data_IF_786121884648
#
_entry.id   IF_786121884648
#
_cell.length_a   1.000
_cell.length_b   1.000
_cell.length_c   1.000
_cell.angle_alpha   90.00
_cell.angle_beta   90.00
_cell.angle_gamma   90.00
#
_symmetry.space_group_name_H-M   'P 1'
#
loop_
_entity.id
_entity.type
_entity.pdbx_description
1 polymer ?
#
# COMPACT_ATOMS: atom_id res chain seq x y z
N UNK A 1 -30.04 -27.40 3.72
CA UNK A 1 -28.98 -28.14 3.32
C UNK A 1 -28.51 -27.16 2.41
N UNK A 2 -27.47 -26.21 2.23
CA UNK A 2 -27.19 -25.41 1.36
C UNK A 2 -25.83 -26.49 0.68
N UNK A 3 -26.01 -27.06 -0.45
CA UNK A 3 -24.84 -27.44 -1.39
C UNK A 3 -24.38 -25.76 -1.83
N UNK A 4 -23.41 -25.88 -1.49
CA UNK A 4 -22.06 -25.01 -2.27
C UNK A 4 -21.41 -25.94 -3.34
N UNK A 5 -22.12 -26.34 -4.73
CA UNK A 5 -21.20 -27.17 -5.59
C UNK A 5 -19.97 -25.81 -5.90
N UNK A 6 -18.96 -26.29 -5.23
CA UNK A 6 -17.44 -25.43 -5.98
C UNK A 6 -17.75 -25.42 -8.03
N UNK A 7 -17.82 -25.08 -8.00
CA UNK A 7 -17.95 -24.76 -9.74
C UNK A 7 -16.21 -25.60 -10.12
N UNK A 8 -16.66 -26.78 -10.16
CA UNK A 8 -14.91 -27.28 -11.17
C UNK A 8 -15.13 -26.86 -12.03
N UNK A 9 -14.53 -25.68 -12.66
CA UNK A 9 -13.98 -25.33 -13.84
C UNK A 9 -13.21 -26.30 -14.39
N UNK A 10 -13.37 -27.05 -15.11
CA UNK A 10 -12.65 -27.29 -15.60
C UNK A 10 -11.71 -26.63 -16.41
N UNK A 11 -10.24 -27.46 -16.11
CA UNK A 11 -9.21 -27.00 -17.10
C UNK A 11 -9.51 -26.70 -18.40
N UNK A 12 -9.60 -25.39 -19.18
CA UNK A 12 -9.76 -25.05 -20.30
C UNK A 12 -9.16 -25.77 -21.70
N UNK A 13 -9.72 -26.05 -22.39
CA UNK A 13 -9.09 -26.57 -23.77
C UNK A 13 -8.04 -25.78 -24.57
N UNK A 14 -7.56 -25.54 -25.21
CA UNK A 14 -6.39 -25.03 -25.89
C UNK A 14 -7.10 -24.27 -26.60
N UNK A 15 -8.76 -24.27 -27.34
CA UNK A 15 -8.97 -23.79 -28.14
C UNK A 15 -9.86 -22.11 -27.31
N UNK A 16 -10.59 -23.42 -26.11
CA UNK A 16 -11.15 -21.91 -24.88
C UNK A 16 -10.12 -20.90 -24.84
N UNK A 17 -8.65 -21.78 -24.15
CA UNK A 17 -7.65 -21.00 -23.95
C UNK A 17 -7.04 -19.25 -25.34
N UNK A 18 -7.20 -19.95 -26.39
CA UNK A 18 -7.02 -19.15 -27.48
C UNK A 18 -8.17 -17.75 -27.29
N UNK A 19 -9.50 -18.31 -27.49
CA UNK A 19 -10.45 -17.66 -27.49
C UNK A 19 -10.66 -16.48 -26.23
N UNK A 20 -10.08 -16.87 -25.14
CA UNK A 20 -9.91 -16.36 -23.97
C UNK A 20 -9.01 -15.22 -24.01
N UNK A 21 -7.83 -15.87 -24.49
CA UNK A 21 -6.76 -15.18 -25.34
C UNK A 21 -6.54 -13.78 -26.06
N UNK A 22 -7.84 -13.75 -27.15
CA UNK A 22 -7.85 -12.78 -28.03
C UNK A 22 -9.38 -11.75 -27.13
N UNK A 23 -10.05 -12.49 -26.67
CA UNK A 23 -10.95 -11.33 -26.22
C UNK A 23 -10.41 -10.49 -24.84
N UNK A 24 -8.65 -10.87 -24.02
CA UNK A 24 -8.74 -10.59 -23.08
C UNK A 24 -7.33 -9.18 -23.87
N UNK A 25 -6.88 -9.57 -25.19
CA UNK A 25 -6.13 -8.85 -26.14
C UNK A 25 -6.90 -7.52 -26.39
N UNK A 26 -8.17 -7.90 -27.01
CA UNK A 26 -9.14 -7.11 -27.76
C UNK A 26 -9.98 -6.01 -26.41
N UNK A 27 -10.00 -6.25 -24.95
CA UNK A 27 -10.71 -5.93 -24.43
C UNK A 27 -8.89 -4.62 -23.93
N UNK A 28 -7.72 -5.27 -23.67
CA UNK A 28 -6.60 -4.88 -23.68
C UNK A 28 -6.33 -3.79 -24.51
N UNK A 29 -6.45 -3.61 -25.34
CA UNK A 29 -6.49 -2.71 -26.43
C UNK A 29 -7.19 -1.40 -26.42
N UNK A 30 -8.50 -1.27 -25.63
CA UNK A 30 -9.05 0.09 -25.55
C UNK A 30 -9.10 -0.21 -24.16
N UNK A 31 -8.31 -0.87 -23.02
CA UNK A 31 -8.84 -0.39 -21.64
C UNK A 31 -7.24 0.70 -21.01
N UNK A 32 -7.58 1.42 -20.44
CA UNK A 32 -6.82 2.36 -19.64
C UNK A 32 -5.72 1.25 -18.94
N UNK A 33 -4.58 1.87 -19.02
CA UNK A 33 -3.26 0.87 -18.29
C UNK A 33 -3.49 1.08 -17.26
N UNK A 34 -4.51 2.00 -15.78
CA UNK A 34 -4.66 1.71 -14.82
C UNK A 34 -5.76 0.27 -14.45
N UNK A 35 -6.47 0.04 -15.56
CA UNK A 35 -7.93 -0.60 -15.68
C UNK A 35 -6.98 -2.09 -15.71
N UNK A 36 -5.78 -2.22 -16.86
CA UNK A 36 -5.09 -3.48 -16.98
C UNK A 36 -4.97 -3.72 -15.81
N UNK A 37 -4.05 -2.71 -15.08
CA UNK A 37 -2.65 -3.08 -13.68
C UNK A 37 -4.52 -4.06 -13.20
N UNK A 38 -5.43 -3.18 -12.60
CA UNK A 38 -6.36 -3.60 -11.60
C UNK A 38 -6.68 -4.99 -11.95
N UNK A 39 -6.71 -5.70 -13.33
CA UNK A 39 -7.39 -6.66 -13.23
C UNK A 39 -5.85 -7.84 -13.05
N UNK A 40 -4.94 -7.70 -13.96
CA UNK A 40 -3.62 -8.69 -13.53
C UNK A 40 -2.53 -7.07 -14.35
N UNK A 41 -1.46 -6.97 -13.74
CA UNK A 41 -0.33 -6.45 -14.48
C UNK A 41 0.64 -7.54 -15.51
N UNK A 42 0.26 -8.70 -15.88
CA UNK A 42 0.85 -9.40 -16.44
C UNK A 42 -0.16 -9.42 -17.78
N UNK A 43 -1.71 -8.85 -17.92
CA UNK A 43 -2.21 -9.03 -19.14
C UNK A 43 -1.96 -8.13 -19.89
N UNK A 44 -0.75 -7.02 -19.48
CA UNK A 44 0.05 -5.54 -20.54
C UNK A 44 0.68 -6.09 -21.33
N UNK A 45 1.65 -7.43 -21.02
CA UNK A 45 2.58 -8.43 -21.58
C UNK A 45 1.54 -9.33 -22.81
N UNK A 46 0.15 -9.48 -22.98
CA UNK A 46 -0.21 -9.86 -24.12
C UNK A 46 -0.35 -8.89 -25.85
N UNK A 47 -0.39 -7.48 -25.50
CA UNK A 47 -0.44 -6.74 -26.43
C UNK A 47 0.91 -7.08 -27.44
N UNK A 48 0.76 -7.11 -28.41
CA UNK A 48 2.05 -6.90 -29.27
C UNK A 48 2.69 -6.01 -29.73
N UNK A 49 1.70 -5.27 -29.64
CA UNK A 49 1.82 -3.31 -29.98
C UNK A 49 2.66 -2.48 -29.05
N UNK A 50 2.30 -3.01 -27.84
CA UNK A 50 3.16 -2.60 -26.69
C UNK A 50 4.62 -3.14 -26.40
N UNK A 51 5.52 -2.97 -26.95
CA UNK A 51 7.16 -3.10 -26.71
C UNK A 51 7.08 -3.66 -25.15
N UNK A 52 7.43 -5.13 -25.06
CA UNK A 52 7.34 -5.67 -23.43
C UNK A 52 8.58 -4.57 -22.51
N UNK A 53 7.73 -3.61 -21.58
CA UNK A 53 8.49 -3.12 -20.59
C UNK A 53 7.92 -4.43 -20.08
N UNK A 54 9.17 -4.95 -20.13
CA UNK A 54 9.05 -5.69 -18.74
C UNK A 54 9.53 -4.51 -17.83
N UNK A 55 8.85 -4.89 -16.65
CA UNK A 55 8.87 -3.66 -15.52
C UNK A 55 10.28 -3.76 -15.49
N UNK A 56 10.78 -2.76 -15.31
CA UNK A 56 12.01 -2.43 -15.36
C UNK A 56 13.01 -3.55 -14.48
N UNK A 57 13.91 -4.64 -14.45
CA UNK A 57 14.42 -5.01 -13.17
C UNK A 57 15.18 -4.18 -13.07
N UNK A 58 14.63 -3.84 -11.31
CA UNK A 58 14.67 -2.50 -10.30
C UNK A 58 15.97 -3.02 -10.02
N UNK A 59 16.79 -2.12 -9.73
CA UNK A 59 18.29 -2.38 -9.29
C UNK A 59 18.02 -3.06 -7.97
N UNK A 60 18.55 -3.69 -7.58
CA UNK A 60 18.70 -4.19 -6.27
C UNK A 60 19.90 -4.04 -5.38
N UNK A 61 20.79 -3.23 -6.37
CA UNK A 61 21.86 -2.56 -5.61
C UNK A 61 21.29 -0.87 -5.72
N UNK A 62 21.83 -0.65 -3.96
CA UNK A 62 21.33 0.80 -3.34
C UNK A 62 22.55 1.25 -3.45
N UNK A 63 22.73 2.61 -3.57
CA UNK A 63 24.23 3.21 -3.43
C UNK A 63 24.26 3.53 -1.87
N UNK A 64 25.39 2.86 -1.75
CA UNK A 64 25.62 3.08 -0.22
C UNK A 64 26.08 4.42 0.39
N UNK A 65 27.03 5.07 -0.63
CA UNK A 65 26.91 6.37 -0.08
C UNK A 65 25.47 7.95 -0.56
N UNK A 66 24.88 7.33 -0.51
CA UNK A 66 23.74 8.13 -1.29
C UNK A 66 22.65 8.79 -0.32
N UNK A 67 23.04 10.45 -0.02
CA UNK A 67 22.56 10.90 0.81
C UNK A 67 21.33 11.79 0.25
N UNK A 68 20.31 12.43 0.62
CA UNK A 68 19.25 12.87 -0.18
C UNK A 68 19.61 14.40 0.24
N UNK A 69 19.68 14.96 -0.72
CA UNK A 69 19.90 16.63 -1.08
C UNK A 69 18.65 17.26 -0.94
N UNK A 70 18.92 18.46 -1.34
CA UNK A 70 17.54 19.41 -1.13
C UNK A 70 16.52 19.09 -2.23
N UNK A 71 16.92 19.19 -3.34
CA UNK A 71 16.45 18.95 -4.81
C UNK A 71 15.98 17.99 -4.66
N UNK A 72 16.31 16.47 -4.42
CA UNK A 72 16.23 15.14 -4.07
C UNK A 72 14.77 15.24 -3.50
N UNK A 73 15.22 15.54 -1.99
CA UNK A 73 14.10 16.15 -1.26
C UNK A 73 12.54 16.47 -1.77
N UNK A 74 12.53 17.46 -2.80
CA UNK A 74 11.68 18.35 -3.47
C UNK A 74 10.90 18.16 -4.32
N UNK A 75 11.48 16.86 -5.12
CA UNK A 75 11.15 15.85 -6.14
C UNK A 75 10.24 14.38 -5.61
N UNK A 76 10.10 14.09 -4.08
CA UNK A 76 9.49 13.09 -3.30
C UNK A 76 8.24 13.69 -3.33
N UNK A 77 7.21 12.30 -3.90
CA UNK A 77 5.80 12.93 -3.75
C UNK A 77 5.54 13.22 -2.15
N UNK A 78 4.65 13.59 -2.01
CA UNK A 78 3.74 14.29 -0.37
C UNK A 78 2.02 12.97 -0.65
N UNK A 79 2.88 11.50 -0.05
CA UNK A 79 2.11 10.81 -0.06
C UNK A 79 0.89 10.86 0.96
N UNK A 80 0.96 11.94 1.85
CA UNK A 80 -0.03 12.22 2.77
C UNK A 80 -0.80 12.66 2.70
N UNK A 81 -0.51 14.12 2.07
CA UNK A 81 -1.53 15.27 1.42
C UNK A 81 -1.77 15.23 -0.20
N UNK A 82 -1.36 13.94 -0.98
CA UNK A 82 -1.68 14.16 -1.82
C UNK A 82 -3.29 14.09 -2.43
N UNK A 83 -3.44 14.47 -3.37
CA UNK A 83 -4.80 14.40 -3.79
C UNK A 83 -5.91 13.21 -3.66
N UNK A 84 -7.35 13.38 -2.72
CA UNK A 84 -8.01 12.43 -2.46
C UNK A 84 -8.08 11.03 -3.55
N UNK A 85 -7.71 11.51 -4.91
CA UNK A 85 -7.99 10.15 -5.98
C UNK A 85 -6.69 9.49 -6.04
N UNK A 86 -5.87 9.19 -4.96
CA UNK A 86 -4.54 8.56 -4.56
C UNK A 86 -5.46 7.50 -3.64
N UNK A 87 -6.35 8.06 -3.02
CA UNK A 87 -6.87 6.48 -1.74
C UNK A 87 -7.59 5.71 -2.76
N UNK A 88 -7.06 4.36 -2.59
CA UNK A 88 -7.62 3.72 -3.20
C UNK A 88 -8.81 2.76 -1.91
N UNK A 89 -9.80 2.05 -2.47
CA UNK A 89 -10.78 1.53 -1.57
C UNK A 89 -12.11 2.58 -1.07
N UNK A 90 -13.25 1.93 -0.46
CA UNK A 90 -14.09 3.07 0.42
C UNK A 90 -13.59 3.97 0.33
N UNK A 91 -13.92 5.46 0.70
CA UNK A 91 -14.08 6.33 2.41
C UNK A 91 -14.44 5.91 3.42
N UNK A 92 -13.80 5.98 4.22
CA UNK A 92 -13.95 5.59 5.67
C UNK A 92 -13.22 6.22 5.89
N UNK A 93 -13.72 6.65 7.89
CA UNK A 93 -13.33 7.38 8.70
C UNK A 93 -12.82 6.20 9.23
N UNK A 94 -11.38 6.01 10.03
CA UNK A 94 -10.58 5.67 10.80
C UNK A 94 -10.41 5.88 12.09
N UNK A 95 -11.61 5.10 12.83
CA UNK A 95 -11.54 6.00 14.40
C UNK A 95 -10.16 5.76 15.25
N UNK A 96 -9.16 5.25 15.13
CA UNK A 96 -8.37 4.89 15.93
C UNK A 96 -7.51 4.55 14.70
N UNK A 97 -5.62 5.33 14.58
CA UNK A 97 -4.88 5.07 13.88
C UNK A 97 -3.63 5.47 14.86
N UNK A 98 -2.61 4.48 14.92
CA UNK A 98 -1.27 4.79 15.77
C UNK A 98 -0.34 4.11 15.96
N UNK A 99 0.46 4.05 16.63
CA UNK A 99 1.70 3.30 17.75
C UNK A 99 1.06 2.48 18.86
N UNK A 100 1.09 1.51 18.89
CA UNK A 100 0.88 0.64 19.87
C UNK A 100 1.99 0.16 20.61
N UNK A 101 2.27 -0.16 21.71
CA UNK A 101 3.45 -1.15 22.87
C UNK A 101 4.60 -0.30 22.48
N UNK A 102 5.06 0.34 22.15
CA UNK A 102 6.19 1.38 21.99
C UNK A 102 6.91 1.11 23.82
N UNK A 103 8.19 0.96 23.94
CA UNK A 103 8.55 1.04 25.27
C UNK A 103 8.95 2.35 25.31
N UNK A 104 8.86 3.50 26.40
CA UNK A 104 9.94 4.67 27.04
C UNK A 104 10.36 4.39 28.20
N UNK A 105 10.91 4.90 28.78
CA UNK A 105 11.47 5.31 30.50
C UNK A 105 10.69 6.49 30.70
N UNK A 106 9.83 6.08 31.72
CA UNK A 106 8.78 7.23 32.15
C UNK A 106 8.98 7.44 33.38
N UNK A 107 9.20 8.21 34.25
CA UNK A 107 9.42 9.16 35.51
C UNK A 107 8.35 9.04 35.99
N UNK A 108 8.01 8.33 37.03
CA UNK A 108 6.78 8.33 38.11
C UNK A 108 6.59 9.29 39.45
N UNK A 109 6.08 10.05 39.77
CA UNK A 109 6.21 10.79 41.16
C UNK A 109 5.10 10.35 41.71
N UNK A 110 5.87 9.24 43.04
CA UNK A 110 5.32 8.84 44.06
C UNK A 110 5.00 9.61 45.21
N UNK A 111 4.08 9.05 45.94
CA UNK A 111 3.62 9.52 47.34
C UNK A 111 4.98 10.18 48.05
N UNK A 112 5.63 9.68 48.46
CA UNK A 112 6.66 9.49 49.26
C UNK A 112 7.64 9.12 49.46
N UNK A 113 8.06 8.55 48.18
CA UNK A 113 9.52 8.07 47.78
C UNK A 113 10.10 9.05 46.77
N UNK A 114 9.86 10.26 46.24
CA UNK A 114 10.44 10.61 44.82
C UNK A 114 10.18 10.30 43.63
N UNK A 115 11.23 10.37 42.53
CA UNK A 115 10.66 10.62 41.19
C UNK A 115 10.85 8.82 40.89
N UNK A 116 10.56 7.61 40.34
CA UNK A 116 11.35 6.44 40.12
C UNK A 116 10.90 6.15 38.29
N UNK A 117 12.11 5.71 37.96
CA UNK A 117 11.66 5.46 36.40
C UNK A 117 11.44 4.31 36.05
N UNK A 118 10.24 4.18 35.02
CA UNK A 118 10.19 2.68 34.67
C UNK A 118 10.20 2.55 33.53
N UNK A 119 9.86 1.02 32.90
CA UNK A 119 9.58 1.12 31.28
C UNK A 119 8.02 0.91 30.84
N UNK A 120 7.48 1.94 30.31
CA UNK A 120 6.22 1.74 30.34
C UNK A 120 5.47 1.53 28.67
N UNK A 121 4.79 0.72 29.08
CA UNK A 121 4.45 0.42 27.62
C UNK A 121 3.62 1.83 26.98
N UNK A 122 3.00 2.16 25.43
CA UNK A 122 2.26 3.54 25.41
C UNK A 122 1.51 3.27 23.93
N UNK A 123 0.72 3.51 24.32
CA UNK A 123 -0.66 3.44 22.75
C UNK A 123 -1.02 4.98 22.57
N UNK A 124 -0.45 5.22 21.42
CA UNK A 124 -0.81 6.71 21.03
C UNK A 124 -1.60 6.42 19.78
N UNK A 125 -2.42 6.44 19.62
CA UNK A 125 -4.04 6.88 18.63
C UNK A 125 -4.53 8.22 18.53
N UNK A 126 -4.70 8.71 17.20
CA UNK A 126 -5.47 9.51 16.50
C UNK A 126 -6.91 8.66 15.55
N UNK A 127 -7.70 9.92 15.42
CA UNK A 127 -8.68 9.71 14.14
C UNK A 127 -8.12 10.22 12.87
N UNK A 128 -8.81 9.30 11.65
CA UNK A 128 -8.08 9.99 10.41
C UNK A 128 -9.81 9.84 9.59
N UNK A 129 -9.58 11.51 9.38
CA UNK A 129 -10.94 11.25 8.15
C UNK A 129 -11.10 10.86 7.16
N UNK A 130 -12.06 10.25 6.65
CA UNK A 130 -12.30 9.29 5.58
C UNK A 130 -11.84 9.93 4.04
N UNK A 131 -11.25 11.44 3.88
CA UNK A 131 -10.40 12.08 2.77
C UNK A 131 -8.88 12.35 3.02
N UNK A 132 -8.66 11.59 3.98
CA UNK A 132 -7.14 11.65 4.15
C UNK A 132 -6.53 10.07 4.25
N UNK A 133 -5.56 10.31 3.17
CA UNK A 133 -5.06 9.23 3.26
C UNK A 133 -3.92 8.20 4.11
N UNK A 134 -3.55 8.86 5.20
CA UNK A 134 -3.02 8.65 6.44
C UNK A 134 -2.53 9.26 7.45
N UNK A 135 -1.70 9.43 8.62
CA UNK A 135 -1.04 9.93 9.61
C UNK A 135 0.74 9.79 9.33
N UNK A 136 0.82 10.45 9.84
CA UNK A 136 2.38 10.88 10.76
C UNK A 136 2.90 10.32 11.71
N UNK A 137 2.99 8.73 11.64
CA UNK A 137 3.00 7.58 12.61
C UNK A 137 4.05 8.29 13.57
N UNK A 138 5.57 8.90 13.16
CA UNK A 138 6.82 9.41 13.68
C UNK A 138 6.55 10.79 15.02
N UNK A 139 5.62 11.12 14.47
CA UNK A 139 5.27 12.26 15.67
C UNK A 139 4.78 11.75 16.37
N UNK A 140 3.89 10.60 16.67
CA UNK A 140 3.36 9.93 17.88
C UNK A 140 4.38 9.54 18.82
N UNK A 141 5.58 9.27 18.50
CA UNK A 141 6.79 8.83 19.29
C UNK A 141 7.83 10.09 19.72
N UNK A 142 7.52 11.71 19.21
CA UNK A 142 8.54 12.16 19.75
C UNK A 142 7.31 13.47 20.91
N UNK A 143 6.32 13.61 20.51
CA UNK A 143 5.11 13.99 21.52
C UNK A 143 5.91 13.84 22.76
#
# INVERSE_FOLDING_TARGET
MNEMNPKIVAVPDTDEAREALDTLRAWARTADPAEVAALDPAIARLLPERAVSNYPDLSRVYPEDFVPDTAYKAQMPDLQNGPASLIQGEKQEIQHVGISNFRLPIRYHTRDNGDLTLETSVTGTVSLEAEKKGINMSRIMRS
#
